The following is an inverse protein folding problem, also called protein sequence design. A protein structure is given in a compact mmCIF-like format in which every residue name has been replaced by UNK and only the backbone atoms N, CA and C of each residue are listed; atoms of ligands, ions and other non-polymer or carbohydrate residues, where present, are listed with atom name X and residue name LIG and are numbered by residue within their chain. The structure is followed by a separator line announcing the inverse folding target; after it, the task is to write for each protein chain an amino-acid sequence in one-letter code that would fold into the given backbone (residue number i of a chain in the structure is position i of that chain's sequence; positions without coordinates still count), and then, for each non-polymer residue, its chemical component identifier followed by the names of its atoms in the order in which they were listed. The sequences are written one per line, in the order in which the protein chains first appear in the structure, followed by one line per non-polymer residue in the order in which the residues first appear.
data_IF_441590176891
#
_entry.id   IF_441590176891
#
_cell.length_a   1.000
_cell.length_b   1.000
_cell.length_c   1.000
_cell.angle_alpha   90.00
_cell.angle_beta   90.00
_cell.angle_gamma   90.00
#
_symmetry.space_group_name_H-M   'P 1'
#
loop_
_entity.id
_entity.type
_entity.pdbx_description
1 polymer ?
#
# COMPACT_ATOMS: atom_id res chain seq x y z
N UNK A 1 -0.65 21.99 -10.68
CA UNK A 1 -0.98 21.04 -10.50
C UNK A 1 -2.42 20.12 -10.58
N UNK A 2 -2.04 18.77 -11.29
CA UNK A 2 -3.37 18.04 -11.88
C UNK A 2 -3.50 17.23 -10.67
N UNK A 3 -4.73 17.20 -10.47
CA UNK A 3 -5.49 16.59 -9.46
C UNK A 3 -6.33 15.40 -9.91
N UNK A 4 -6.11 14.16 -9.56
CA UNK A 4 -6.38 13.07 -9.93
C UNK A 4 -8.23 12.82 -9.07
N UNK A 5 -8.85 13.06 -10.13
CA UNK A 5 -10.36 12.26 -9.34
C UNK A 5 -10.59 10.77 -8.98
N UNK A 6 -10.53 10.28 -8.09
CA UNK A 6 -11.27 8.81 -7.93
C UNK A 6 -12.84 8.76 -7.43
N UNK A 7 -13.66 7.92 -7.92
CA UNK A 7 -14.92 8.01 -6.94
C UNK A 7 -14.43 6.52 -6.38
N UNK A 8 -14.04 6.27 -5.34
CA UNK A 8 -13.95 4.89 -4.19
C UNK A 8 -14.76 4.31 -4.64
N UNK A 9 -16.16 4.37 -4.57
CA UNK A 9 -17.37 3.58 -4.38
C UNK A 9 -17.49 3.19 -6.03
N UNK A 10 -17.34 3.64 -7.04
CA UNK A 10 -16.80 3.03 -8.57
C UNK A 10 -16.52 2.38 -8.79
N UNK A 11 -14.87 2.36 -7.97
CA UNK A 11 -13.48 1.18 -7.69
C UNK A 11 -14.46 0.48 -6.86
N UNK A 12 -14.68 0.40 -6.00
CA UNK A 12 -14.95 -0.68 -4.72
C UNK A 12 -16.69 -2.07 -5.49
N UNK A 13 -16.85 -0.69 -6.60
CA UNK A 13 -18.08 -1.78 -7.36
C UNK A 13 -17.11 -2.95 -8.29
N UNK A 14 -16.38 -1.61 -9.59
CA UNK A 14 -15.72 -2.51 -10.36
C UNK A 14 -14.68 -3.58 -9.32
N UNK A 15 -14.03 -3.78 -8.23
CA UNK A 15 -13.40 -4.60 -7.49
C UNK A 15 -14.36 -5.55 -7.62
N UNK A 16 -15.48 -5.79 -7.02
CA UNK A 16 -16.44 -6.55 -6.78
C UNK A 16 -16.64 -7.30 -7.98
N UNK A 17 -17.13 -7.01 -9.06
CA UNK A 17 -17.04 -7.29 -10.21
C UNK A 17 -15.92 -8.04 -11.09
N UNK A 18 -14.82 -7.42 -10.84
CA UNK A 18 -13.70 -8.65 -11.19
C UNK A 18 -13.33 -9.64 -10.27
N UNK A 19 -13.76 -9.32 -9.33
CA UNK A 19 -13.76 -10.38 -7.97
C UNK A 19 -14.88 -11.65 -8.40
N UNK A 20 -16.18 -11.35 -9.15
CA UNK A 20 -17.30 -12.12 -9.76
C UNK A 20 -16.32 -12.91 -10.72
N UNK A 21 -15.98 -12.01 -11.75
CA UNK A 21 -15.34 -12.57 -13.30
C UNK A 21 -14.20 -13.59 -12.55
N UNK A 22 -13.28 -13.47 -11.81
CA UNK A 22 -12.07 -14.80 -11.75
C UNK A 22 -13.04 -15.72 -10.85
N UNK A 23 -14.28 -15.04 -9.92
CA UNK A 23 -14.88 -17.06 -9.54
C UNK A 23 -15.68 -17.30 -10.79
N UNK A 24 -16.23 -17.09 -12.06
CA UNK A 24 -16.64 -17.59 -12.96
C UNK A 24 -15.87 -18.03 -13.42
N UNK A 25 -14.08 -17.81 -13.86
CA UNK A 25 -13.78 -18.67 -14.73
C UNK A 25 -12.67 -19.62 -13.72
N UNK A 26 -12.60 -19.37 -12.37
CA UNK A 26 -11.95 -20.35 -11.73
C UNK A 26 -12.89 -21.37 -11.84
N UNK A 27 -14.48 -21.51 -11.48
CA UNK A 27 -15.43 -22.42 -11.67
C UNK A 27 -15.20 -22.96 -13.33
N UNK A 28 -15.37 -22.29 -13.70
CA UNK A 28 -15.16 -22.90 -15.49
C UNK A 28 -14.00 -23.84 -15.37
N UNK A 29 -13.02 -23.01 -15.08
CA UNK A 29 -11.91 -24.27 -15.41
C UNK A 29 -11.85 -25.82 -14.27
N UNK A 30 -12.46 -25.66 -13.37
CA UNK A 30 -12.99 -26.66 -12.57
C UNK A 30 -14.00 -27.79 -12.86
N UNK A 31 -15.26 -26.97 -13.29
CA UNK A 31 -16.10 -27.96 -14.48
C UNK A 31 -15.02 -28.55 -15.48
N UNK A 32 -14.37 -27.91 -16.26
CA UNK A 32 -13.74 -28.62 -17.76
C UNK A 32 -12.50 -29.95 -16.84
N UNK A 33 -12.57 -29.76 -16.10
CA UNK A 33 -10.65 -30.71 -15.27
C UNK A 33 -11.10 -31.59 -15.74
N UNK A 34 -12.30 -32.63 -15.32
CA UNK A 34 -12.30 -34.00 -15.38
C UNK A 34 -12.98 -34.12 -17.03
N UNK A 35 -12.98 -34.06 -18.16
CA UNK A 35 -13.38 -33.81 -18.90
C UNK A 35 -12.33 -34.10 -19.97
N UNK A 36 -11.33 -33.07 -19.28
CA UNK A 36 -10.58 -32.50 -20.39
C UNK A 36 -8.73 -32.91 -19.66
N UNK A 37 -8.91 -33.42 -18.50
CA UNK A 37 -7.96 -34.66 -17.74
C UNK A 37 -7.68 -35.89 -18.47
N UNK A 38 -8.92 -36.26 -18.41
CA UNK A 38 -9.28 -38.05 -18.38
C UNK A 38 -10.04 -38.12 -19.69
N UNK A 39 -8.46 -37.60 -21.11
CA UNK A 39 -9.25 -37.79 -22.68
C UNK A 39 -8.68 -39.54 -22.76
N UNK A 40 -9.64 -40.63 -22.66
CA UNK A 40 -9.87 -41.57 -23.95
C UNK A 40 -9.25 -41.61 -24.66
N UNK A 41 -8.47 -42.99 -25.12
CA UNK A 41 -7.90 -43.12 -26.48
C UNK A 41 -9.09 -43.19 -27.40
N UNK A 42 -9.20 -42.83 -29.11
CA UNK A 42 -10.28 -43.06 -29.82
C UNK A 42 -10.31 -44.72 -30.62
N UNK A 43 -9.34 -45.14 -30.06
CA UNK A 43 -8.86 -46.74 -30.74
C UNK A 43 -7.88 -47.33 -30.00
N UNK A 44 -7.46 -48.77 -30.58
CA UNK A 44 -6.76 -49.34 -29.31
C UNK A 44 -5.25 -49.18 -30.08
N UNK A 45 -5.15 -48.25 -31.10
CA UNK A 45 -3.60 -48.04 -31.32
C UNK A 45 -2.70 -47.46 -30.83
N UNK A 46 -0.86 -47.57 -31.21
CA UNK A 46 -0.54 -46.59 -29.73
C UNK A 46 -0.63 -45.61 -30.40
N UNK A 47 -0.95 -44.98 -31.61
CA UNK A 47 -0.74 -43.11 -31.58
C UNK A 47 -2.10 -42.72 -31.18
N UNK A 48 -3.24 -43.37 -30.98
CA UNK A 48 -4.64 -42.70 -30.92
C UNK A 48 -4.46 -42.51 -29.31
N UNK A 49 -3.66 -43.77 -28.49
CA UNK A 49 -3.19 -43.64 -26.75
C UNK A 49 -2.08 -42.51 -26.72
N UNK A 50 -1.29 -42.23 -27.56
CA UNK A 50 0.06 -41.44 -27.55
C UNK A 50 -0.75 -40.13 -27.70
N UNK A 51 -1.63 -39.73 -28.09
CA UNK A 51 -2.92 -38.30 -28.58
C UNK A 51 -3.51 -38.58 -27.38
N UNK A 52 -4.18 -39.23 -26.68
CA UNK A 52 -4.82 -39.07 -25.57
C UNK A 52 -4.03 -39.03 -24.55
N UNK A 53 -3.27 -39.18 -24.55
CA UNK A 53 -2.27 -39.14 -23.21
C UNK A 53 -1.66 -37.38 -23.22
N UNK A 54 -1.24 -36.97 -24.32
CA UNK A 54 -0.99 -36.15 -24.79
C UNK A 54 -1.70 -34.69 -24.65
N UNK A 55 -2.75 -34.69 -24.68
CA UNK A 55 -3.73 -33.90 -24.68
C UNK A 55 -4.15 -33.93 -22.57
N UNK A 56 -4.48 -34.86 -22.59
CA UNK A 56 -4.47 -35.12 -20.93
C UNK A 56 -3.43 -34.24 -20.09
N UNK A 57 -1.97 -34.96 -20.66
CA UNK A 57 -0.94 -34.27 -19.72
C UNK A 57 -1.05 -32.55 -19.78
N UNK A 58 -1.69 -32.13 -21.15
CA UNK A 58 -1.30 -30.84 -21.65
C UNK A 58 -2.34 -30.31 -20.57
N UNK A 59 -3.85 -30.70 -20.90
CA UNK A 59 -4.80 -30.26 -19.73
C UNK A 59 -4.44 -30.26 -17.46
N UNK A 60 -3.91 -31.35 -17.47
CA UNK A 60 -3.61 -31.52 -16.09
C UNK A 60 -2.65 -29.90 -16.14
N UNK A 61 -1.14 -29.96 -16.97
CA UNK A 61 -0.51 -28.68 -17.14
C UNK A 61 -1.27 -27.53 -16.71
N UNK A 62 -2.49 -27.08 -17.73
CA UNK A 62 -3.04 -26.09 -17.96
C UNK A 62 -3.59 -25.93 -16.64
N UNK A 63 -4.49 -26.64 -16.05
CA UNK A 63 -5.12 -26.75 -14.50
C UNK A 63 -3.82 -25.96 -13.73
N UNK A 64 -2.28 -26.19 -13.41
CA UNK A 64 -1.70 -25.97 -12.84
C UNK A 64 -1.85 -24.43 -12.94
N UNK A 65 -1.42 -24.08 -14.31
CA UNK A 65 -1.21 -22.62 -14.41
C UNK A 65 -2.84 -21.73 -14.26
N UNK A 66 -4.09 -22.29 -14.47
CA UNK A 66 -5.20 -21.53 -14.09
C UNK A 66 -5.32 -21.67 -12.80
N UNK A 67 -5.11 -22.57 -12.05
CA UNK A 67 -4.58 -22.10 -10.40
C UNK A 67 -3.84 -21.10 -9.98
N UNK A 68 -2.49 -20.67 -11.02
CA UNK A 68 -1.76 -19.82 -10.35
C UNK A 68 -2.51 -18.42 -10.82
N UNK A 69 -3.06 -18.59 -12.13
CA UNK A 69 -4.18 -17.17 -12.43
C UNK A 69 -5.19 -16.86 -11.29
N UNK A 70 -5.85 -18.33 -11.34
CA UNK A 70 -6.62 -17.68 -10.15
C UNK A 70 -6.24 -16.99 -8.52
N UNK A 71 -5.20 -17.85 -8.11
CA UNK A 71 -4.76 -16.71 -7.10
C UNK A 71 -3.52 -15.29 -7.59
N UNK A 72 -3.17 -15.12 -8.84
CA UNK A 72 -2.83 -14.18 -9.11
C UNK A 72 -4.19 -13.15 -9.16
N UNK A 73 -5.83 -13.24 -10.09
CA UNK A 73 -6.39 -12.66 -9.77
C UNK A 73 -7.12 -12.18 -8.43
N UNK A 74 -7.21 -12.88 -7.52
CA UNK A 74 -7.68 -12.97 -6.20
C UNK A 74 -6.30 -11.63 -5.14
N UNK A 75 -5.20 -12.10 -6.13
CA UNK A 75 -4.25 -10.72 -5.26
C UNK A 75 -4.18 -9.25 -5.85
N UNK A 76 -4.72 -9.08 -7.37
CA UNK A 76 -5.34 -8.23 -7.99
C UNK A 76 -6.65 -7.36 -7.60
N UNK A 77 -7.42 -8.03 -7.44
CA UNK A 77 -8.58 -7.90 -6.60
C UNK A 77 -8.63 -7.02 -5.59
N UNK A 78 -7.80 -7.68 -4.75
CA UNK A 78 -7.47 -6.91 -3.15
C UNK A 78 -6.57 -5.60 -3.04
N UNK A 79 -5.82 -5.85 -4.00
CA UNK A 79 -5.02 -4.71 -4.00
C UNK A 79 -5.45 -3.42 -4.89
N UNK A 80 -6.58 -4.03 -5.70
CA UNK A 80 -7.22 -2.94 -6.44
C UNK A 80 -8.17 -2.18 -5.24
N UNK A 81 -8.98 -3.00 -4.19
CA UNK A 81 -9.98 -2.22 -3.23
C UNK A 81 -9.08 -1.62 -2.28
N UNK A 82 -7.73 -2.33 -1.75
CA UNK A 82 -7.12 -1.90 -0.53
C UNK A 82 -6.68 -0.19 -1.30
N UNK A 83 -6.05 -0.53 -3.08
CA UNK A 83 -5.77 1.38 -3.44
C UNK A 83 -7.19 2.14 -3.32
N UNK A 84 -8.33 1.58 -3.68
CA UNK A 84 -9.49 2.82 -3.30
C UNK A 84 -9.63 2.91 -1.83
N UNK A 85 -9.70 2.34 -0.76
CA UNK A 85 -9.54 2.88 0.69
C UNK A 85 -8.23 3.69 0.73
N UNK A 86 -7.03 4.10 0.17
CA UNK A 86 -6.25 4.68 0.52
C UNK A 86 -6.79 5.99 -0.35
N UNK A 87 -7.21 6.10 -1.20
CA UNK A 87 -7.83 7.58 -1.71
C UNK A 87 -8.87 8.07 -1.06
N UNK A 88 -10.03 7.61 -0.15
CA UNK A 88 -10.62 7.19 0.94
C UNK A 88 -9.93 7.80 2.13
N UNK A 89 -9.13 7.35 2.44
CA UNK A 89 -7.67 7.74 3.71
C UNK A 89 -7.20 8.88 3.81
N UNK A 90 -7.27 9.28 2.33
CA UNK A 90 -5.83 10.73 2.27
C UNK A 90 -6.99 11.90 1.90
N UNK A 91 -8.66 11.49 1.71
CA UNK A 91 -9.51 12.61 1.87
C UNK A 91 -9.74 13.15 3.27
N UNK A 92 -10.19 11.69 3.91
CA UNK A 92 -10.53 11.79 5.41
C UNK A 92 -9.32 12.57 6.06
N UNK A 93 -8.07 12.50 5.63
CA UNK A 93 -6.61 13.00 6.73
C UNK A 93 -6.66 14.44 6.38
N UNK A 94 -6.82 15.35 4.60
CA UNK A 94 -7.25 16.31 4.42
C UNK A 94 -8.19 16.92 5.32
N UNK A 95 -9.36 16.54 5.06
CA UNK A 95 -10.26 17.04 6.20
C UNK A 95 -9.74 17.41 7.41
N UNK A 96 -9.40 16.20 8.23
CA UNK A 96 -8.56 16.31 9.32
C UNK A 96 -7.93 17.53 9.41
N UNK A 97 -6.78 17.70 8.89
CA UNK A 97 -6.10 18.91 9.03
C UNK A 97 -6.96 20.34 8.54
N UNK A 98 -7.44 20.49 7.92
CA UNK A 98 -8.56 21.56 7.78
C UNK A 98 -9.46 21.96 8.84
N UNK A 99 -9.45 21.04 9.59
CA UNK A 99 -10.73 21.05 10.45
C UNK A 99 -9.85 21.13 11.90
N UNK A 100 -8.31 20.77 12.00
CA UNK A 100 -7.71 21.10 13.03
C UNK A 100 -6.77 22.41 12.48
N UNK A 101 -7.01 23.13 11.65
CA UNK A 101 -6.71 24.50 11.47
C UNK A 101 -7.82 25.46 12.08
N UNK A 102 -9.08 25.03 11.52
CA UNK A 102 -10.13 25.70 12.21
C UNK A 102 -10.29 25.98 13.85
N UNK A 103 -9.88 24.73 14.40
CA UNK A 103 -9.48 24.52 15.60
C UNK A 103 -8.99 25.38 16.28
N UNK A 104 -7.60 25.74 15.84
CA UNK A 104 -6.38 26.09 16.07
C UNK A 104 -6.56 27.37 16.23
N UNK A 105 -6.98 27.68 15.12
CA UNK A 105 -7.06 29.58 14.47
C UNK A 105 -7.61 30.27 15.57
N UNK A 106 -8.09 30.38 16.93
CA UNK A 106 -8.12 31.59 17.80
C UNK A 106 -7.00 31.20 18.99
N UNK A 107 -6.42 30.46 19.08
CA UNK A 107 -5.41 30.02 20.10
C UNK A 107 -4.23 30.42 19.06
N UNK A 108 -4.17 30.25 17.97
CA UNK A 108 -2.81 30.53 17.08
C UNK A 108 -2.92 32.29 17.16
N UNK A 109 -4.50 33.20 17.30
CA UNK A 109 -4.34 34.61 16.75
C UNK A 109 -4.38 34.82 18.21
N UNK A 110 -4.84 34.16 19.49
CA UNK A 110 -4.39 34.87 20.79
C UNK A 110 -3.15 34.54 21.37
N UNK A 111 -2.70 33.41 21.35
CA UNK A 111 -1.49 32.97 22.05
C UNK A 111 -0.34 32.64 21.13
N UNK A 112 -0.62 33.12 19.88
CA UNK A 112 0.40 32.79 19.18
C UNK A 112 1.25 30.94 18.56
N UNK A 113 0.49 30.54 19.37
CA UNK A 113 0.77 28.98 19.53
C UNK A 113 -1.11 28.17 18.86
N UNK A 114 -0.66 26.99 18.40
CA UNK A 114 -1.95 26.05 18.36
C UNK A 114 -1.94 25.24 19.38
N UNK A 115 -3.71 25.06 19.65
CA UNK A 115 -4.09 24.25 20.78
C UNK A 115 -3.84 22.88 20.91
N UNK A 116 -4.21 22.42 19.65
CA UNK A 116 -3.93 21.10 19.08
C UNK A 116 -2.94 20.65 18.62
N UNK A 117 -1.75 20.14 18.84
CA UNK A 117 -0.64 20.04 17.83
C UNK A 117 1.13 19.91 18.86
N UNK A 118 1.96 20.09 17.89
CA UNK A 118 2.94 19.85 18.20
C UNK A 118 3.50 21.39 19.55
N UNK A 119 4.18 21.28 20.03
CA UNK A 119 4.72 22.83 20.95
C UNK A 119 5.53 23.37 20.13
N UNK A 120 6.01 24.51 20.69
CA UNK A 120 6.99 25.31 19.79
C UNK A 120 8.42 24.61 19.40
N UNK A 121 8.61 25.34 18.41
CA UNK A 121 9.93 24.61 17.91
C UNK A 121 11.12 25.25 18.62
N UNK A 122 11.75 24.49 19.30
CA UNK A 122 13.35 25.33 19.92
C UNK A 122 14.12 25.85 18.85
N UNK A 123 14.58 27.35 19.64
CA UNK A 123 15.79 28.10 18.58
C UNK A 123 17.06 27.22 18.40
N UNK A 124 18.04 27.23 17.65
CA UNK A 124 19.22 27.52 17.79
C UNK A 124 20.27 28.75 17.62
N UNK A 125 20.91 28.72 19.15
CA UNK A 125 21.56 30.23 19.85
C UNK A 125 23.34 29.64 19.31
N UNK A 126 23.66 30.02 18.53
CA UNK A 126 25.42 30.10 18.59
C UNK A 126 25.99 28.41 18.15
N UNK A 127 24.75 27.72 17.75
CA UNK A 127 25.08 26.47 16.77
C UNK A 127 24.34 25.48 18.24
N UNK A 128 23.84 26.30 19.56
CA UNK A 128 23.51 24.78 20.45
C UNK A 128 22.06 25.22 20.24
N UNK A 129 21.26 24.19 20.09
CA UNK A 129 20.06 24.11 20.09
C UNK A 129 19.20 24.29 21.93
N UNK A 130 18.32 25.14 21.90
CA UNK A 130 17.32 25.21 22.86
C UNK A 130 16.10 24.10 23.06
N UNK A 131 15.69 23.90 24.32
CA UNK A 131 14.56 23.02 24.86
C UNK A 131 12.96 23.96 23.69
N UNK A 132 12.41 22.84 23.15
CA UNK A 132 10.85 23.57 22.65
C UNK A 132 10.37 24.28 23.69
N UNK A 133 8.89 24.17 23.29
CA UNK A 133 8.06 25.22 24.28
C UNK A 133 6.68 23.95 24.70
N UNK A 134 5.90 23.78 26.16
CA UNK A 134 5.53 22.82 26.33
C UNK A 134 4.10 22.67 24.59
N UNK A 135 4.60 21.77 24.58
CA UNK A 135 2.75 21.26 24.01
C UNK A 135 1.55 21.15 24.76
N UNK A 136 0.24 21.82 24.66
CA UNK A 136 -0.67 21.48 24.89
C UNK A 136 -1.61 20.28 24.63
N UNK A 137 -1.93 19.71 25.46
CA UNK A 137 -2.93 18.49 24.99
C UNK A 137 -2.75 16.90 24.55
N UNK A 138 -4.13 16.00 24.63
CA UNK A 138 -3.82 14.74 24.92
C UNK A 138 -3.65 13.79 24.02
N UNK A 139 -2.93 14.25 22.92
CA UNK A 139 -1.88 12.84 22.33
C UNK A 139 -0.36 13.68 21.67
N UNK A 140 0.46 14.45 22.21
CA UNK A 140 1.41 15.16 21.77
C UNK A 140 2.36 14.47 21.79
N UNK A 141 3.53 13.68 21.13
CA UNK A 141 4.53 13.32 21.37
C UNK A 141 5.33 14.69 21.36
N UNK A 142 6.34 14.25 22.29
CA UNK A 142 7.21 15.52 22.61
C UNK A 142 8.28 16.26 21.36
N UNK A 143 8.44 17.59 21.35
CA UNK A 143 9.38 18.07 20.46
C UNK A 143 10.19 17.52 20.66
N UNK A 144 11.57 16.78 19.94
CA UNK A 144 13.07 16.39 20.01
C UNK A 144 13.78 17.91 19.53
N UNK A 145 14.45 18.15 20.43
CA UNK A 145 15.79 19.52 20.10
C UNK A 145 16.63 18.82 18.79
N UNK A 146 16.31 19.75 17.91
CA UNK A 146 17.01 19.33 16.92
C UNK A 146 18.62 18.92 17.10
N UNK A 147 19.50 17.36 17.18
CA UNK A 147 20.46 17.35 17.29
C UNK A 147 21.78 17.53 16.15
N UNK A 148 22.35 18.62 16.35
CA UNK A 148 23.69 19.40 15.80
C UNK A 148 24.35 18.00 14.49
N UNK A 149 24.45 18.09 13.42
CA UNK A 149 25.36 16.92 13.07
C UNK A 149 26.19 15.87 13.58
N UNK A 150 26.78 15.04 13.93
CA UNK A 150 28.37 14.89 14.62
C UNK A 150 29.28 14.94 13.86
N UNK A 151 29.24 15.10 12.75
CA UNK A 151 30.54 15.82 11.79
C UNK A 151 31.30 16.97 12.04
N UNK A 152 30.50 18.06 12.78
CA UNK A 152 31.06 19.40 13.11
C UNK A 152 32.41 18.71 14.76
N UNK A 153 32.09 17.81 14.95
CA UNK A 153 33.57 17.46 16.42
C UNK A 153 35.10 16.94 15.54
N UNK A 154 35.09 16.76 14.44
CA UNK A 154 36.32 16.25 13.96
C UNK A 154 37.51 16.89 13.62
N UNK A 155 37.39 17.97 13.66
CA UNK A 155 38.25 19.17 13.14
C UNK A 155 39.39 19.75 14.18
N UNK A 156 40.02 18.67 14.80
CA UNK A 156 41.06 18.46 15.71
C UNK A 156 42.25 19.07 14.60
N UNK A 157 43.24 20.33 14.48
CA UNK A 157 44.26 19.87 13.82
C UNK A 157 45.51 18.50 13.79
N UNK A 158 45.42 18.10 12.98
CA UNK A 158 46.43 17.05 12.93
C UNK A 158 48.28 17.96 12.74
N UNK A 159 48.66 18.15 13.65
CA UNK A 159 50.55 18.60 13.45
C UNK A 159 51.06 17.57 13.00
N UNK A 160 51.51 18.13 11.55
CA UNK A 160 52.48 17.33 10.78
C UNK A 160 53.64 17.15 11.42
N UNK A 161 55.09 15.94 11.14
CA UNK A 161 55.80 15.33 12.05
C UNK A 161 57.27 16.34 11.32
N UNK A 162 58.32 16.73 12.44
CA UNK A 162 59.38 16.40 11.62
C UNK A 162 59.78 16.74 13.26
#
# INVERSE_FOLDING_TARGET
MTYVLVSPEIMASVAADVHGIGALLANGNAAAAATTTNVASAAADEVSTAIATLFSQYAKNYQVVAGQAAAFHDQFTNTLLAGANSYVSAEAATVADVLLGVVNAPTQALLGRPLIGNGANGTTVNGVGTPGGPADSCTATAATAGRAPTWEQSAAPVDPPA
#
